data_IF_967780125587
#
_entry.id   IF_967780125587
#
_cell.length_a   1.000
_cell.length_b   1.000
_cell.length_c   1.000
_cell.angle_alpha   90.00
_cell.angle_beta   90.00
_cell.angle_gamma   90.00
#
_symmetry.space_group_name_H-M   'P 1'
#
loop_
_entity.id
_entity.type
_entity.pdbx_description
1 polymer ?
#
# COMPACT_ATOMS: atom_id res chain seq x y z
N UNK A 1 -2.87 4.26 16.56
CA UNK A 1 -2.11 5.44 16.61
C UNK A 1 -2.77 6.96 17.41
N UNK A 2 -1.71 7.60 18.44
CA UNK A 2 -2.05 8.75 18.93
C UNK A 2 -1.82 9.59 17.86
N UNK A 3 -2.49 10.70 18.01
CA UNK A 3 -2.06 12.23 17.31
C UNK A 3 -2.23 11.79 15.81
N UNK A 4 -2.62 11.13 15.39
CA UNK A 4 -2.98 10.69 13.54
C UNK A 4 -4.25 10.97 13.06
N UNK A 5 -5.07 11.77 12.25
CA UNK A 5 -6.30 11.81 11.91
C UNK A 5 -6.86 11.18 10.77
N UNK A 6 -8.32 11.14 10.19
CA UNK A 6 -8.33 10.83 9.60
C UNK A 6 -7.96 11.66 8.06
N UNK A 7 -7.95 13.16 8.40
CA UNK A 7 -7.47 14.13 6.88
C UNK A 7 -5.75 13.56 7.05
N UNK A 8 -5.66 13.34 7.74
CA UNK A 8 -3.62 13.30 7.59
C UNK A 8 -3.50 12.32 6.71
N UNK A 9 -4.08 10.80 7.06
CA UNK A 9 -4.53 9.72 6.24
C UNK A 9 -4.84 9.74 5.05
N UNK A 10 -5.85 11.01 4.85
CA UNK A 10 -6.53 11.18 3.25
C UNK A 10 -5.23 11.76 2.61
N UNK A 11 -4.22 12.94 3.44
CA UNK A 11 -3.26 13.77 2.48
C UNK A 11 -2.13 12.45 2.08
N UNK A 12 -2.18 10.90 2.86
CA UNK A 12 -0.97 10.53 2.99
C UNK A 12 -1.61 9.63 1.84
N UNK A 13 -2.98 9.24 1.42
CA UNK A 13 -3.46 8.58 0.60
C UNK A 13 -3.38 9.05 -0.92
N UNK A 14 -3.77 10.69 -0.99
CA UNK A 14 -3.92 10.79 -2.17
C UNK A 14 -2.10 11.42 -2.62
N UNK A 15 -1.35 11.40 -1.95
CA UNK A 15 -0.27 12.20 -1.79
C UNK A 15 1.06 10.42 -2.59
N UNK A 16 0.27 9.28 -1.88
CA UNK A 16 1.09 8.28 -2.52
C UNK A 16 0.19 7.95 -3.94
N UNK A 17 -0.83 7.74 -4.29
CA UNK A 17 -1.36 7.47 -5.15
C UNK A 17 -1.21 8.82 -6.49
N UNK A 18 -0.77 9.97 -6.12
CA UNK A 18 -0.17 10.94 -6.71
C UNK A 18 1.13 9.92 -7.24
N UNK A 19 2.01 9.67 -7.00
CA UNK A 19 3.26 9.33 -7.16
C UNK A 19 3.56 7.79 -7.32
N UNK A 20 2.42 6.90 -7.54
CA UNK A 20 2.56 5.47 -8.10
C UNK A 20 1.47 5.39 -9.55
N UNK A 21 0.53 6.72 -9.78
CA UNK A 21 -0.22 6.91 -10.95
C UNK A 21 1.50 7.33 -11.78
N UNK A 22 2.27 8.06 -11.58
CA UNK A 22 3.60 8.44 -12.35
C UNK A 22 4.61 7.79 -12.30
N UNK A 23 4.94 6.82 -11.44
CA UNK A 23 5.71 5.54 -11.45
C UNK A 23 5.34 4.25 -12.21
N UNK A 24 6.85 4.39 -13.31
CA UNK A 24 6.91 3.66 -14.32
C UNK A 24 6.50 2.04 -14.84
N UNK A 25 6.32 1.77 -13.66
CA UNK A 25 5.84 0.04 -13.19
C UNK A 25 4.76 0.08 -13.12
N UNK A 26 4.86 1.07 -11.34
CA UNK A 26 3.14 0.49 -10.87
C UNK A 26 2.21 1.12 -11.34
N UNK A 27 2.32 2.39 -12.40
CA UNK A 27 1.42 3.50 -13.02
C UNK A 27 0.32 2.31 -14.29
N UNK A 28 0.88 1.30 -14.82
CA UNK A 28 0.47 0.76 -15.69
C UNK A 28 -0.35 -0.59 -14.94
N UNK A 29 0.25 -0.59 -14.07
CA UNK A 29 -0.89 -1.79 -13.30
C UNK A 29 -2.18 -1.03 -12.96
N UNK A 30 -1.97 -0.02 -11.91
CA UNK A 30 -3.05 0.39 -11.43
C UNK A 30 -4.17 1.42 -12.80
N UNK A 31 -3.55 2.11 -13.79
CA UNK A 31 -4.46 2.36 -14.52
C UNK A 31 -5.01 1.42 -15.25
N UNK A 32 -4.42 0.12 -15.87
CA UNK A 32 -5.98 -1.00 -15.77
C UNK A 32 -6.39 -1.56 -15.04
N UNK A 33 -6.27 -1.62 -13.95
CA UNK A 33 -7.01 -2.28 -12.48
C UNK A 33 -8.09 -0.80 -11.98
N UNK A 34 -7.63 0.35 -11.86
CA UNK A 34 -8.36 1.10 -11.82
C UNK A 34 -9.30 1.98 -12.99
N UNK A 35 -8.66 1.98 -13.81
CA UNK A 35 -9.25 3.09 -14.67
C UNK A 35 -9.48 4.54 -14.48
N UNK A 36 -10.74 5.20 -15.21
CA UNK A 36 -11.26 6.55 -14.39
C UNK A 36 -11.82 6.48 -13.05
N UNK A 37 -11.78 5.36 -12.33
CA UNK A 37 -12.37 5.22 -11.03
C UNK A 37 -11.69 5.97 -9.72
N UNK A 38 -10.65 6.50 -9.98
CA UNK A 38 -9.66 7.41 -8.79
C UNK A 38 -9.66 7.93 -7.95
N UNK A 39 -10.93 8.85 -8.54
CA UNK A 39 -11.98 9.07 -6.96
C UNK A 39 -12.32 8.42 -6.13
N UNK A 40 -13.61 7.59 -6.12
CA UNK A 40 -13.44 5.99 -5.59
C UNK A 40 -12.68 5.16 -4.85
N UNK A 41 -11.22 5.08 -5.71
CA UNK A 41 -10.89 4.29 -5.41
C UNK A 41 -10.05 5.39 -4.26
N UNK A 42 -9.31 6.67 -3.94
CA UNK A 42 -8.32 7.11 -3.11
C UNK A 42 -9.99 7.14 -1.79
N UNK A 43 -11.45 7.54 -2.12
CA UNK A 43 -11.57 7.31 -0.94
C UNK A 43 -11.60 5.97 0.27
N UNK A 44 -12.02 5.01 -0.62
CA UNK A 44 -11.98 3.86 -0.34
C UNK A 44 -10.72 3.37 0.65
N UNK A 45 -9.48 3.88 0.00
CA UNK A 45 -7.86 3.29 0.39
C UNK A 45 -7.68 4.75 1.90
N UNK A 46 -8.60 5.30 1.90
CA UNK A 46 -8.94 6.24 2.83
C UNK A 46 -9.15 5.55 4.20
N UNK A 47 -10.63 5.40 3.93
CA UNK A 47 -11.46 3.77 4.75
C UNK A 47 -10.53 3.13 5.33
N UNK A 48 -10.13 2.32 4.28
CA UNK A 48 -8.88 1.29 4.52
C UNK A 48 -8.50 1.25 5.51
N UNK A 49 -7.12 2.75 5.19
CA UNK A 49 -6.18 2.91 6.34
C UNK A 49 -6.85 3.70 7.26
N UNK A 50 -7.62 4.32 7.65
CA UNK A 50 -8.70 4.78 8.75
C UNK A 50 -8.56 3.56 9.75
N UNK A 51 -9.65 2.48 9.40
CA UNK A 51 -9.88 1.68 9.88
C UNK A 51 -8.73 0.76 10.39
N UNK A 52 -8.03 0.66 9.97
CA UNK A 52 -6.41 0.08 10.24
C UNK A 52 -5.28 0.97 10.98
N UNK A 53 -5.46 2.28 11.29
CA UNK A 53 -4.83 3.33 11.80
C UNK A 53 -5.58 3.67 13.13
N UNK A 54 -6.98 3.88 13.10
CA UNK A 54 -7.91 4.57 13.68
C UNK A 54 -9.23 3.55 14.57
N UNK A 55 -9.27 2.31 13.97
CA UNK A 55 -10.43 1.35 14.13
C UNK A 55 -11.43 1.40 14.00
N UNK A 56 -11.46 2.66 12.96
CA UNK A 56 -12.95 2.76 12.53
C UNK A 56 -14.37 2.14 12.10
N UNK A 57 -13.42 1.11 11.64
CA UNK A 57 -14.56 0.13 11.37
C UNK A 57 -15.13 0.42 9.74
N UNK A 58 -14.65 1.73 8.85
CA UNK A 58 -15.32 2.23 8.02
C UNK A 58 -15.40 1.04 6.41
N UNK A 59 -14.38 0.49 6.49
CA UNK A 59 -13.99 -0.21 5.52
C UNK A 59 -14.69 -1.54 4.98
N UNK A 60 -15.13 -1.36 3.88
CA UNK A 60 -16.12 -3.02 3.83
C UNK A 60 -15.66 -3.55 2.69
N UNK A 61 -14.59 -4.86 2.79
CA UNK A 61 -14.40 -5.43 1.72
C UNK A 61 -13.56 -6.64 2.19
N UNK A 62 -12.90 -7.99 1.33
CA UNK A 62 -11.66 -8.44 1.44
C UNK A 62 -10.35 -7.46 0.52
N UNK A 63 -9.78 -7.37 0.99
CA UNK A 63 -8.60 -6.46 0.00
C UNK A 63 -7.55 -7.71 -0.12
N UNK A 64 -7.68 -9.51 0.77
CA UNK A 64 -6.43 -10.43 -0.05
C UNK A 64 -7.21 -10.55 -1.54
N UNK A 65 -8.34 -10.84 -1.68
CA UNK A 65 -9.40 -11.92 -2.43
C UNK A 65 -9.49 -10.77 -3.72
N UNK A 66 -9.17 -9.70 -3.36
CA UNK A 66 -9.30 -8.38 -4.39
C UNK A 66 -7.60 -8.46 -5.03
N UNK A 67 -6.71 -8.63 -4.40
CA UNK A 67 -5.58 -8.85 -5.25
C UNK A 67 -5.24 -9.97 -5.57
N UNK A 68 -5.84 -11.15 -5.08
CA UNK A 68 -5.71 -12.79 -5.91
C UNK A 68 -6.47 -12.27 -7.10
N UNK A 69 -7.38 -12.29 -7.17
CA UNK A 69 -8.41 -11.78 -8.25
C UNK A 69 -7.15 -10.86 -9.21
N UNK A 70 -6.63 -9.80 -9.11
CA UNK A 70 -5.73 -9.19 -10.03
C UNK A 70 -4.72 -10.28 -10.45
N UNK A 71 -4.49 -10.93 -9.77
CA UNK A 71 -3.26 -11.53 -10.05
C UNK A 71 -3.30 -12.89 -11.48
N UNK A 72 -4.34 -13.12 -11.66
CA UNK A 72 -5.08 -14.15 -12.54
C UNK A 72 -5.28 -12.79 -14.06
N UNK A 73 -4.91 -11.36 -13.87
CA UNK A 73 -5.71 -10.73 -14.64
C UNK A 73 -4.26 -9.49 -14.95
N UNK A 74 -3.35 -9.53 -14.78
CA UNK A 74 -2.25 -8.59 -14.14
C UNK A 74 -0.93 -9.27 -14.07
N UNK A 75 -0.03 -8.95 -14.72
CA UNK A 75 1.34 -9.15 -14.63
C UNK A 75 1.80 -8.80 -13.79
N UNK A 76 1.44 -8.59 -12.38
CA UNK A 76 2.36 -8.75 -10.99
C UNK A 76 3.27 -9.07 -10.86
N UNK A 77 4.58 -8.16 -10.70
CA UNK A 77 6.03 -8.99 -10.23
C UNK A 77 6.18 -8.80 -8.96
N UNK A 78 7.10 -9.30 -8.05
CA UNK A 78 7.43 -8.83 -6.94
C UNK A 78 8.39 -7.17 -6.66
N UNK A 79 9.02 -6.73 -8.09
CA UNK A 79 9.58 -5.41 -8.05
C UNK A 79 8.20 -4.62 -8.08
N UNK A 80 6.76 -4.83 -8.21
CA UNK A 80 5.90 -3.86 -7.86
C UNK A 80 5.43 -3.56 -6.31
N UNK A 81 5.68 -4.48 -5.85
CA UNK A 81 5.46 -4.94 -4.33
C UNK A 81 6.92 -3.98 -3.63
N UNK A 82 7.94 -4.49 -4.13
CA UNK A 82 9.09 -3.30 -3.58
C UNK A 82 9.11 -1.60 -3.93
N UNK A 83 8.66 -1.37 -5.39
CA UNK A 83 8.30 -0.13 -5.49
C UNK A 83 7.05 0.46 -4.49
N UNK A 84 5.86 -0.37 -4.46
CA UNK A 84 4.55 0.35 -3.56
C UNK A 84 5.25 0.45 -1.76
N UNK A 85 6.18 -0.41 -1.42
CA UNK A 85 6.58 -0.41 -0.33
C UNK A 85 7.19 0.75 -0.12
N UNK A 86 8.11 1.01 -1.07
CA UNK A 86 9.02 2.30 -1.08
C UNK A 86 8.73 3.42 -0.93
N UNK A 87 7.77 3.82 -1.94
CA UNK A 87 6.52 4.78 -2.05
C UNK A 87 5.62 4.98 -0.78
N UNK A 88 4.91 4.36 0.04
CA UNK A 88 3.99 3.80 1.11
C UNK A 88 5.39 4.85 2.26
N UNK A 89 6.64 4.00 2.20
CA UNK A 89 7.41 4.62 3.48
C UNK A 89 7.81 6.19 3.17
N UNK A 90 8.11 6.72 2.17
CA UNK A 90 8.23 7.98 1.36
C UNK A 90 7.20 8.97 2.10
N UNK A 91 6.35 8.37 1.65
CA UNK A 91 4.61 9.48 1.94
C UNK A 91 4.49 9.37 3.21
N UNK A 92 4.10 8.43 4.13
CA UNK A 92 4.08 8.61 5.49
C UNK A 92 5.58 8.95 6.22
N UNK A 93 6.81 8.85 5.85
CA UNK A 93 7.46 9.97 7.03
C UNK A 93 7.64 11.16 6.74
N UNK A 94 7.21 11.67 5.30
CA UNK A 94 7.05 12.79 4.97
C UNK A 94 5.84 13.47 5.73
N UNK A 95 4.57 12.89 5.95
CA UNK A 95 3.40 13.74 6.49
C UNK A 95 3.04 13.38 7.65
N UNK A 96 3.45 12.35 8.51
CA UNK A 96 3.39 11.86 9.82
C UNK A 96 4.00 11.97 10.41
N UNK A 97 4.23 12.07 12.18
CA UNK A 97 5.03 12.05 13.02
C UNK A 97 5.71 10.67 12.64
N UNK A 98 7.08 10.64 13.47
CA UNK A 98 7.46 9.06 13.39
C UNK A 98 7.32 7.98 13.53
N UNK A 99 6.79 8.37 15.05
CA UNK A 99 6.09 6.81 15.44
C UNK A 99 4.90 6.37 14.78
N UNK A 100 3.93 7.31 13.83
CA UNK A 100 2.63 7.19 13.50
C UNK A 100 3.00 6.13 12.30
N UNK A 101 4.50 7.30 10.96
CA UNK A 101 4.58 6.93 10.22
C UNK A 101 5.47 5.19 10.04
N UNK A 102 6.19 4.96 10.94
CA UNK A 102 7.07 3.58 11.86
C UNK A 102 5.78 2.64 11.42
N UNK A 103 4.64 2.88 12.99
CA UNK A 103 3.84 2.08 12.84
C UNK A 103 2.84 1.55 11.52
N UNK A 104 3.12 2.67 10.64
CA UNK A 104 1.82 2.43 9.81
C UNK A 104 2.45 1.65 8.54
N UNK A 105 3.85 1.90 8.18
CA UNK A 105 5.33 1.45 7.79
C UNK A 105 5.55 -0.15 7.93
N UNK A 106 5.04 -0.53 9.46
CA UNK A 106 5.29 -1.79 9.32
C UNK A 106 3.72 -2.68 9.43
N UNK A 107 2.82 -2.00 9.54
CA UNK A 107 1.79 -2.68 9.15
C UNK A 107 1.42 -3.07 7.87
N UNK A 108 2.09 -1.81 6.67
CA UNK A 108 1.62 -2.21 5.67
C UNK A 108 2.40 -2.98 4.82
N UNK A 109 4.02 -3.46 5.35
CA UNK A 109 4.73 -4.41 5.24
C UNK A 109 4.59 -5.68 5.44
N UNK A 110 3.34 -5.77 6.49
CA UNK A 110 3.10 -7.04 7.18
C UNK A 110 1.59 -7.56 6.14
N UNK A 111 0.54 -6.58 5.33
CA UNK A 111 -0.08 -6.36 4.54
C UNK A 111 0.70 -7.01 3.43
N UNK A 112 1.44 -6.38 2.94
CA UNK A 112 1.98 -6.42 1.58
C UNK A 112 2.73 -7.90 1.37
N UNK A 113 3.02 -8.61 2.86
CA UNK A 113 3.42 -10.34 2.68
C UNK A 113 2.06 -11.14 2.64
N UNK A 114 1.40 -10.74 3.39
CA UNK A 114 -0.05 -11.79 3.16
C UNK A 114 -0.23 -11.60 1.24
N UNK A 115 -0.42 -10.62 1.27
CA UNK A 115 -0.67 -10.16 -0.68
C UNK A 115 0.51 -11.00 -1.21
N UNK A 116 1.69 -10.89 -0.97
CA UNK A 116 2.70 -11.58 -1.82
C UNK A 116 2.45 -12.65 -1.46
N UNK A 117 2.12 -13.54 -0.72
CA UNK A 117 1.56 -14.84 -0.82
C UNK A 117 0.60 -15.50 -1.79
N UNK A 118 -0.58 -13.97 -1.85
CA UNK A 118 -1.56 -14.09 -2.47
C UNK A 118 -1.16 -14.62 -4.03
N UNK A 119 -0.26 -13.57 -4.41
CA UNK A 119 0.12 -13.60 -6.14
C UNK A 119 1.22 -14.93 -6.48
N UNK A 120 2.38 -15.05 -5.24
CA UNK A 120 3.43 -15.93 -6.04
C UNK A 120 3.06 -17.33 -5.13
N UNK A 121 2.81 -17.07 -4.22
CA UNK A 121 2.00 -18.58 -2.99
C UNK A 121 4.06 -18.77 -1.89
N UNK A 122 4.40 -17.95 -1.91
CA UNK A 122 5.55 -17.71 -1.16
C UNK A 122 5.31 -16.54 -0.32
N UNK A 123 5.97 -16.32 1.15
CA UNK A 123 6.36 -15.17 1.80
C UNK A 123 7.45 -14.48 1.49
N UNK A 124 6.91 -13.48 1.89
CA UNK A 124 8.39 -12.58 1.35
C UNK A 124 8.83 -11.48 2.51
N UNK A 125 9.88 -11.46 3.35
CA UNK A 125 10.27 -10.46 4.24
C UNK A 125 10.98 -9.40 2.89
N UNK A 126 10.11 -8.37 3.15
CA UNK A 126 11.21 -7.10 2.33
C UNK A 126 12.19 -6.77 3.21
N UNK A 127 13.64 -6.37 2.33
CA UNK A 127 14.50 -5.85 2.74
C UNK A 127 14.82 -4.16 2.82
N UNK A 128 14.62 -3.24 3.34
CA UNK A 128 14.83 -2.18 3.63
C UNK A 128 16.17 -1.62 3.67
N UNK A 129 16.49 -0.46 2.81
CA UNK A 129 17.65 0.06 3.21
C UNK A 129 17.45 1.43 2.93
N UNK A 130 17.69 2.59 4.13
CA UNK A 130 17.28 3.48 4.05
C UNK A 130 16.04 4.55 3.67
N UNK A 131 15.07 4.09 4.40
CA UNK A 131 13.27 4.24 3.37
C UNK A 131 13.02 3.07 2.09
N UNK A 132 14.05 2.27 1.87
CA UNK A 132 13.81 2.12 0.55
C UNK A 132 13.61 0.34 0.20
N UNK A 133 12.69 -0.53 -0.09
CA UNK A 133 12.87 -1.91 -0.55
C UNK A 133 13.11 -1.93 -1.40
N UNK A 134 14.47 -2.85 -1.23
CA UNK A 134 15.45 -2.65 -1.90
C UNK A 134 15.49 -4.23 -2.28
N UNK A 135 15.32 -5.66 -1.85
CA UNK A 135 14.73 -6.62 -2.52
C UNK A 135 14.11 -7.11 -1.47
N UNK A 136 13.33 -8.64 -1.42
CA UNK A 136 12.98 -9.56 -0.57
C UNK A 136 13.78 -10.19 -0.74
N UNK A 137 13.37 -11.21 0.89
CA UNK A 137 13.55 -12.50 1.16
C UNK A 137 12.74 -13.73 1.04
N UNK A 138 12.91 -14.70 0.52
CA UNK A 138 11.22 -15.81 0.77
C UNK A 138 11.79 -16.46 1.60
N UNK A 139 10.29 -16.44 2.42
CA UNK A 139 10.35 -17.37 3.98
C UNK A 139 9.23 -17.93 3.95
#
# INVERSE_FOLDING_TARGET
MAGVTREDLRKVVDSFYAEVRQDERLGPVFASAVGDGWGPHLERMTEFWSTVALGTRTFKGNVYQKHVELSEQHDVVPEHFLRWITLWHKHTAALLPAPAAEELQATAAGIGRNLFYGFFQQFAHFVMQDGVAVDYVSV
#
